data_IF_326862310855
#
_entry.id   IF_326862310855
#
_cell.length_a   1.000
_cell.length_b   1.000
_cell.length_c   1.000
_cell.angle_alpha   90.00
_cell.angle_beta   90.00
_cell.angle_gamma   90.00
#
_symmetry.space_group_name_H-M   'P 1'
#
loop_
_entity.id
_entity.type
_entity.pdbx_description
1 polymer ?
#
# COMPACT_ATOMS: atom_id res chain seq x y z
N UNK A 1 2.04 17.05 5.80
CA UNK A 1 1.31 16.46 4.36
C UNK A 1 0.54 15.30 4.42
N UNK A 2 -0.63 15.31 4.70
CA UNK A 2 -2.11 14.99 5.04
C UNK A 2 -2.22 13.37 4.47
N UNK A 3 -1.75 12.60 4.12
CA UNK A 3 -2.01 11.23 3.77
C UNK A 3 -2.19 11.00 2.44
N UNK A 4 -2.07 11.72 1.34
CA UNK A 4 -2.76 11.89 -0.17
C UNK A 4 -2.58 10.44 -0.58
N UNK A 5 -1.61 9.85 -0.59
CA UNK A 5 -1.29 8.45 -0.69
C UNK A 5 -2.77 7.48 -0.93
N UNK A 6 -2.70 7.43 0.35
CA UNK A 6 -4.13 6.62 0.58
C UNK A 6 -5.41 7.12 -0.18
N UNK A 7 -5.56 8.20 -0.59
CA UNK A 7 -6.82 8.94 -1.82
C UNK A 7 -6.46 8.59 -3.00
N UNK A 8 -5.47 8.28 -3.31
CA UNK A 8 -4.92 8.24 -4.87
C UNK A 8 -5.11 6.60 -4.92
N UNK A 9 -4.98 5.43 -3.83
CA UNK A 9 -5.39 4.56 -3.90
C UNK A 9 -6.58 3.88 -3.97
N UNK A 10 -7.45 4.45 -3.46
CA UNK A 10 -9.06 4.65 -2.92
C UNK A 10 -9.54 4.93 -4.35
N UNK A 11 -9.33 6.44 -5.18
CA UNK A 11 -9.44 6.40 -6.68
C UNK A 11 -9.26 5.39 -7.59
N UNK A 12 -8.07 4.97 -7.25
CA UNK A 12 -7.70 3.67 -8.33
C UNK A 12 -8.74 2.31 -7.95
N UNK A 13 -8.24 1.92 -6.74
CA UNK A 13 -9.68 0.83 -6.00
C UNK A 13 -11.00 1.47 -7.33
N UNK A 14 -11.49 2.22 -6.53
CA UNK A 14 -12.85 2.66 -7.46
C UNK A 14 -13.02 2.42 -8.68
N UNK A 15 -11.89 2.80 -9.48
CA UNK A 15 -11.48 2.82 -10.86
C UNK A 15 -11.72 1.43 -11.67
N UNK A 16 -10.86 0.26 -10.49
CA UNK A 16 -10.70 -0.96 -10.49
C UNK A 16 -12.07 -2.02 -9.87
N UNK A 17 -13.58 -1.13 -10.16
CA UNK A 17 -14.78 -1.63 -9.38
C UNK A 17 -14.49 -2.15 -8.04
N UNK A 18 -13.66 -1.91 -7.18
CA UNK A 18 -13.88 -2.06 -5.39
C UNK A 18 -15.06 -1.98 -4.86
N UNK A 19 -15.35 -1.95 -4.23
CA UNK A 19 -16.61 -1.88 -3.59
C UNK A 19 -16.37 -0.68 -2.93
N UNK A 20 -16.22 1.06 -3.27
CA UNK A 20 -16.07 1.81 -3.04
C UNK A 20 -16.91 2.93 -3.71
N UNK A 21 -18.01 3.41 -2.86
CA UNK A 21 -19.43 4.22 -3.91
C UNK A 21 -18.45 5.90 -4.17
N UNK A 22 -19.14 6.70 -4.93
CA UNK A 22 -18.35 7.92 -5.89
C UNK A 22 -19.07 8.86 -4.22
N UNK A 23 -19.57 8.62 -3.36
CA UNK A 23 -20.11 8.91 -2.07
C UNK A 23 -18.58 9.29 -1.12
N UNK A 24 -18.09 8.09 -0.77
CA UNK A 24 -17.21 7.81 0.07
C UNK A 24 -15.67 8.21 -0.87
N UNK A 25 -15.64 8.38 -2.13
CA UNK A 25 -14.46 9.18 -3.03
C UNK A 25 -14.72 10.60 -2.93
N UNK A 26 -15.45 10.97 -2.79
CA UNK A 26 -16.13 12.73 -2.10
C UNK A 26 -16.02 13.24 -0.83
N UNK A 27 -16.30 12.21 0.26
CA UNK A 27 -16.27 12.53 1.65
C UNK A 27 -15.32 11.94 2.37
N UNK A 28 -14.81 10.57 2.22
CA UNK A 28 -13.36 10.25 2.77
C UNK A 28 -12.15 10.98 2.38
N UNK A 29 -11.02 11.62 3.39
CA UNK A 29 -9.82 11.87 2.72
C UNK A 29 -8.62 11.55 3.73
N UNK A 30 -7.21 10.99 3.00
CA UNK A 30 -6.02 11.21 3.74
C UNK A 30 -6.10 9.55 4.60
N UNK A 31 -5.95 9.73 5.43
CA UNK A 31 -5.77 8.53 6.74
C UNK A 31 -7.29 8.00 7.28
N UNK A 32 -8.54 8.60 7.07
CA UNK A 32 -9.71 8.29 6.99
C UNK A 32 -10.16 7.06 6.37
N UNK A 33 -9.06 6.65 5.50
CA UNK A 33 -9.58 5.26 4.57
C UNK A 33 -9.30 4.15 4.89
N UNK A 34 -7.99 4.32 6.19
CA UNK A 34 -7.60 3.44 6.78
C UNK A 34 -8.62 2.13 6.83
N UNK A 35 -9.60 2.74 7.80
CA UNK A 35 -10.88 1.63 8.32
C UNK A 35 -11.22 0.81 7.27
N UNK A 36 -11.58 1.25 6.16
CA UNK A 36 -12.39 0.89 4.58
C UNK A 36 -11.18 -0.09 4.02
N UNK A 37 -9.96 0.45 3.88
CA UNK A 37 -9.05 -0.72 3.40
C UNK A 37 -8.38 -1.54 4.27
N UNK A 38 -8.47 -1.29 5.58
CA UNK A 38 -8.68 -2.46 6.50
C UNK A 38 -7.42 -3.72 6.74
N UNK A 39 -6.43 -2.81 5.88
CA UNK A 39 -5.20 -3.99 5.44
C UNK A 39 -4.69 -4.99 7.09
N UNK A 40 -5.00 -4.46 7.89
CA UNK A 40 -4.64 -5.42 9.05
C UNK A 40 -5.23 -6.80 8.96
N UNK A 41 -6.81 -7.08 8.08
CA UNK A 41 -7.40 -7.80 7.97
C UNK A 41 -6.72 -8.80 7.06
N UNK A 42 -6.20 -7.98 5.78
CA UNK A 42 -5.52 -8.57 4.73
C UNK A 42 -4.27 -9.41 4.95
N UNK A 43 -4.06 -10.21 3.82
CA UNK A 43 -2.63 -10.93 4.11
C UNK A 43 -1.04 -10.23 4.06
N UNK A 44 -0.39 -10.86 4.52
CA UNK A 44 0.73 -10.02 4.59
C UNK A 44 1.73 -10.74 2.91
N UNK A 45 2.14 -9.62 2.33
CA UNK A 45 2.77 -9.82 1.10
C UNK A 45 4.54 -10.44 1.74
N UNK A 46 4.89 -11.67 1.42
CA UNK A 46 6.47 -12.95 1.65
C UNK A 46 7.32 -12.13 0.42
N UNK A 47 6.97 -10.83 -0.02
CA UNK A 47 8.17 -10.93 -0.90
C UNK A 47 8.51 -11.72 -1.92
N UNK A 48 7.45 -12.43 -2.30
CA UNK A 48 8.19 -13.48 -3.29
C UNK A 48 6.97 -13.76 -4.18
N UNK A 49 5.66 -14.05 -3.80
CA UNK A 49 4.59 -14.09 -4.77
C UNK A 49 4.21 -12.71 -5.41
N UNK A 50 3.67 -13.29 -6.21
CA UNK A 50 3.24 -12.15 -7.42
C UNK A 50 1.77 -10.99 -6.39
N UNK A 51 1.73 -9.54 -6.53
CA UNK A 51 1.13 -8.94 -6.02
C UNK A 51 -0.25 -8.94 -6.93
N UNK A 52 -1.72 -9.34 -6.65
CA UNK A 52 -2.60 -9.08 -7.26
C UNK A 52 -2.73 -7.82 -8.15
N UNK A 53 -2.79 -7.68 -9.04
CA UNK A 53 -2.91 -6.33 -9.82
C UNK A 53 -4.12 -5.64 -9.97
N UNK A 54 -4.14 -4.22 -9.49
CA UNK A 54 -5.42 -3.74 -8.86
C UNK A 54 -5.39 -3.49 -7.59
N UNK A 55 -4.97 -4.58 -6.58
CA UNK A 55 -5.00 -4.46 -5.21
C UNK A 55 -4.38 -2.90 -4.45
N UNK A 56 -5.06 -2.28 -3.50
CA UNK A 56 -4.27 -1.52 -2.46
C UNK A 56 -3.12 -2.74 -1.90
N UNK A 57 -2.02 -1.68 -1.71
CA UNK A 57 -1.03 -2.37 -0.51
C UNK A 57 -0.82 -1.24 0.32
N UNK A 58 -0.56 -1.73 1.75
CA UNK A 58 -0.67 -0.93 2.77
C UNK A 58 0.72 -0.89 3.37
N UNK A 59 1.80 -0.05 3.68
CA UNK A 59 3.27 -0.11 4.40
C UNK A 59 2.92 0.13 5.84
N UNK A 60 3.32 -0.15 6.58
CA UNK A 60 2.89 -0.73 8.41
C UNK A 60 3.81 -0.98 9.24
N UNK A 61 4.71 0.46 10.06
CA UNK A 61 5.75 0.54 10.67
C UNK A 61 5.65 -1.07 11.88
N UNK A 62 6.71 -1.66 11.81
CA UNK A 62 6.17 -2.86 13.20
C UNK A 62 6.53 -1.88 14.29
N UNK A 63 7.09 -1.05 14.53
CA UNK A 63 7.33 0.15 15.73
C UNK A 63 5.65 0.40 15.47
N UNK A 64 5.37 0.34 16.70
CA UNK A 64 3.83 0.88 16.74
C UNK A 64 2.43 0.57 15.99
N UNK A 65 3.06 -0.48 14.81
CA UNK A 65 2.19 -1.08 14.08
C UNK A 65 0.77 0.13 13.43
N UNK A 66 1.44 1.26 12.94
CA UNK A 66 1.22 2.35 12.09
C UNK A 66 1.51 2.08 10.72
N UNK A 67 -0.25 2.06 10.00
CA UNK A 67 0.10 2.27 8.78
C UNK A 67 0.50 3.70 8.65
N UNK A 68 1.45 4.20 7.52
CA UNK A 68 2.13 5.18 7.17
C UNK A 68 2.15 5.47 5.51
N UNK A 69 2.07 4.47 4.49
CA UNK A 69 2.04 4.77 3.45
C UNK A 69 0.78 3.50 2.51
N UNK A 70 0.07 3.99 1.47
CA UNK A 70 -0.22 3.21 0.66
C UNK A 70 0.12 3.26 -0.84
N UNK A 71 -0.40 2.28 -1.54
CA UNK A 71 0.09 2.32 -2.99
C UNK A 71 -0.99 1.26 -3.71
N UNK A 72 -0.93 1.20 -5.22
CA UNK A 72 -1.72 0.11 -5.72
C UNK A 72 -0.74 -0.67 -6.51
N UNK A 73 -1.16 -2.30 -6.19
CA UNK A 73 -0.54 -3.16 -6.95
C UNK A 73 -0.62 -3.06 -8.72
N UNK A 74 0.31 -2.79 -9.44
CA UNK A 74 0.28 -3.13 -10.60
C UNK A 74 0.10 -4.60 -11.49
N UNK A 75 0.71 -5.26 -10.38
CA UNK A 75 1.11 -6.57 -10.68
C UNK A 75 2.05 -7.72 -10.51
N UNK A 76 3.04 -8.72 -10.44
CA UNK A 76 4.00 -9.16 -10.32
C UNK A 76 4.39 -9.09 -9.00
N UNK A 77 5.59 -8.03 -9.13
CA UNK A 77 6.02 -7.38 -7.58
C UNK A 77 5.95 -5.92 -7.55
N UNK A 78 5.29 -5.28 -8.68
CA UNK A 78 5.24 -3.61 -8.72
C UNK A 78 4.32 -2.66 -8.15
N UNK A 79 4.42 -2.10 -7.66
CA UNK A 79 3.22 -1.14 -7.61
C UNK A 79 3.23 0.31 -7.78
N UNK A 80 2.49 1.16 -7.65
CA UNK A 80 2.60 2.56 -8.23
C UNK A 80 2.02 3.54 -6.94
N UNK A 81 2.66 4.33 -6.45
CA UNK A 81 2.19 5.08 -5.46
C UNK A 81 2.45 6.81 -5.78
N UNK A 82 2.25 7.58 -5.01
CA UNK A 82 2.63 8.88 -4.48
C UNK A 82 3.12 9.26 -3.29
N UNK A 83 4.26 10.24 -2.97
CA UNK A 83 5.08 10.85 -1.75
C UNK A 83 5.56 9.09 -0.86
N UNK A 84 5.90 8.02 -1.53
CA UNK A 84 5.86 6.66 -0.67
C UNK A 84 7.74 7.02 -0.89
N UNK A 85 8.72 8.01 -1.15
CA UNK A 85 10.24 7.72 -1.51
C UNK A 85 10.41 6.89 -1.83
N UNK A 86 11.12 5.98 -1.33
CA UNK A 86 11.39 4.58 -2.25
C UNK A 86 10.29 3.68 -2.33
N UNK A 87 9.35 3.95 -1.90
CA UNK A 87 7.89 3.09 -2.38
C UNK A 87 7.15 3.71 -3.14
N UNK A 88 7.92 4.48 -4.23
CA UNK A 88 6.71 5.73 -4.79
C UNK A 88 6.68 6.66 -4.55
N UNK A 89 7.68 7.79 -4.98
CA UNK A 89 7.02 8.99 -4.70
C UNK A 89 6.27 9.59 -5.95
N UNK A 90 5.98 9.15 -7.09
CA UNK A 90 5.22 9.69 -8.31
C UNK A 90 4.93 8.52 -9.02
N UNK A 91 3.55 8.80 -9.71
CA UNK A 91 2.88 8.11 -10.33
C UNK A 91 3.57 7.10 -11.52
N UNK A 92 3.99 8.20 -12.72
CA UNK A 92 4.41 7.77 -13.71
C UNK A 92 5.62 6.51 -13.82
N UNK A 93 6.11 6.05 -13.10
CA UNK A 93 6.72 5.05 -13.25
C UNK A 93 6.72 3.29 -11.68
N UNK A 94 5.99 2.70 -12.51
CA UNK A 94 6.04 2.02 -11.49
C UNK A 94 7.34 1.40 -10.47
N UNK A 95 7.15 1.10 -8.88
CA UNK A 95 8.26 0.71 -8.36
C UNK A 95 7.68 -0.94 -7.98
N UNK A 96 9.20 -1.82 -8.35
CA UNK A 96 10.03 -3.39 -8.09
C UNK A 96 9.78 -3.17 -6.62
N UNK A 97 9.10 -3.92 -5.53
CA UNK A 97 9.24 -3.79 -4.20
C UNK A 97 10.60 -5.08 -3.81
N UNK A 98 10.53 -5.93 -4.77
CA UNK A 98 12.05 -6.76 -4.39
C UNK A 98 13.28 -5.78 -4.67
N UNK A 99 13.02 -4.70 -5.37
CA UNK A 99 14.53 -4.14 -5.86
C UNK A 99 14.46 -2.99 -4.28
N UNK A 100 13.24 -2.74 -3.20
CA UNK A 100 13.81 -2.05 -2.48
C UNK A 100 13.52 -2.19 -1.23
N UNK A 101 12.41 -3.58 -0.97
CA UNK A 101 12.85 -4.45 0.00
C UNK A 101 13.41 -5.62 0.41
N UNK A 102 14.79 -5.91 0.11
CA UNK A 102 15.64 -6.93 -0.45
C UNK A 102 15.63 -7.67 0.83
N UNK A 103 15.68 -6.90 2.09
CA UNK A 103 16.40 -7.75 3.18
C UNK A 103 14.92 -8.28 4.25
N UNK A 104 14.41 -9.14 3.99
CA UNK A 104 12.92 -9.53 4.75
C UNK A 104 13.81 -10.66 5.82
N UNK A 105 12.81 -10.40 7.09
CA UNK A 105 13.34 -11.10 8.68
C UNK A 105 12.13 -12.13 8.34
N UNK A 106 12.65 -13.16 9.41
CA UNK A 106 11.87 -14.08 10.01
C UNK A 106 10.30 -13.94 10.22
N UNK A 107 10.02 -12.49 10.59
CA UNK A 107 8.99 -12.55 11.14
C UNK A 107 7.91 -11.78 10.01
N UNK A 108 8.44 -11.70 8.78
CA UNK A 108 8.07 -11.42 7.58
C UNK A 108 7.89 -9.70 7.42
N UNK A 109 8.51 -9.43 7.99
CA UNK A 109 9.00 -7.90 8.22
C UNK A 109 10.18 -7.44 6.61
N UNK A 110 10.44 -6.67 6.37
CA UNK A 110 11.63 -5.73 5.67
C UNK A 110 11.61 -4.55 6.45
N UNK A 111 13.80 -4.74 6.07
CA UNK A 111 14.25 -3.29 6.73
C UNK A 111 14.03 -2.57 5.46
N UNK A 112 13.69 -1.47 5.82
CA UNK A 112 13.00 -0.03 5.08
C UNK A 112 13.62 0.87 5.84
N UNK A 113 14.45 2.40 5.44
CA UNK A 113 14.27 3.52 5.70
C UNK A 113 14.99 3.71 7.09
N UNK A 114 15.98 2.75 7.66
CA UNK A 114 16.43 2.87 9.11
C UNK A 114 15.09 2.22 10.24
N UNK A 115 14.13 1.72 9.70
CA UNK A 115 13.26 1.25 10.46
C UNK A 115 12.57 -0.33 9.88
N UNK A 116 11.83 -1.42 10.18
CA UNK A 116 10.87 -2.13 9.62
C UNK A 116 9.26 -2.50 9.73
N UNK A 117 9.33 -2.49 8.20
CA UNK A 117 8.07 -2.78 7.70
C UNK A 117 7.21 -3.89 7.25
N UNK A 118 6.07 -3.58 7.84
CA UNK A 118 5.06 -4.93 7.33
C UNK A 118 4.56 -4.40 5.55
N UNK A 119 4.04 -5.55 4.74
CA UNK A 119 3.54 -4.91 4.02
C UNK A 119 2.20 -5.84 3.57
N UNK A 120 1.31 -4.95 3.43
CA UNK A 120 -0.33 -5.40 3.50
C UNK A 120 -1.03 -5.32 2.30
N UNK A 121 -1.71 -6.51 2.08
CA UNK A 121 -2.74 -6.69 0.56
C UNK A 121 -4.11 -6.70 1.64
N UNK A 122 -4.63 -5.16 0.75
CA UNK A 122 -6.08 -5.33 1.24
C UNK A 122 -6.74 -6.00 0.27
N UNK A 123 -8.33 -6.57 1.30
CA UNK A 123 -9.51 -7.42 0.30
C UNK A 123 -10.25 -6.29 -0.41
N UNK A 124 -10.22 -5.41 -0.02
CA UNK A 124 -11.04 -4.18 -0.66
C UNK A 124 -10.76 -4.26 -2.44
#
# INVERSE_FOLDING_TARGET
MNGVCYDAAAYMRYLYNAKISYEQLTSISAQNWLPLFNFSKGRKWDGQSSLPGGKAIGFCRVAGMQFFHAAIAVGGTEIRAINGGLLGAGWLHPVDLRKVLNQKNPDGSFRYDGTTIFVYISDL
#
